data_IF_260153702980
#
_entry.id   IF_260153702980
#
_cell.length_a   1.000
_cell.length_b   1.000
_cell.length_c   1.000
_cell.angle_alpha   90.00
_cell.angle_beta   90.00
_cell.angle_gamma   90.00
#
_symmetry.space_group_name_H-M   'P 1'
#
loop_
_entity.id
_entity.type
_entity.pdbx_description
1 polymer ?
#
# COMPACT_ATOMS: atom_id res chain seq x y z
N UNK A 1 1.96 -5.30 -44.42
CA UNK A 1 2.03 -3.67 -43.43
C UNK A 1 1.14 -4.20 -42.30
N UNK A 2 1.05 -5.78 -41.85
CA UNK A 2 0.26 -6.55 -40.67
C UNK A 2 0.79 -7.18 -39.53
N UNK A 3 2.58 -7.54 -40.31
CA UNK A 3 3.62 -8.10 -39.11
C UNK A 3 3.96 -8.06 -38.04
N UNK A 4 3.64 -6.17 -37.91
CA UNK A 4 4.22 -5.41 -37.00
C UNK A 4 2.86 -5.36 -36.19
N UNK A 5 1.82 -5.22 -36.69
CA UNK A 5 0.60 -5.38 -35.59
C UNK A 5 0.30 -6.39 -34.91
N UNK A 6 0.59 -7.91 -35.69
CA UNK A 6 0.71 -8.85 -35.08
C UNK A 6 1.93 -9.03 -33.65
N UNK A 7 2.80 -8.42 -34.27
CA UNK A 7 4.10 -8.07 -32.54
C UNK A 7 3.77 -7.72 -31.68
N UNK A 8 3.36 -6.49 -32.08
CA UNK A 8 2.47 -5.56 -30.63
C UNK A 8 1.68 -6.37 -30.47
N UNK A 9 0.59 -7.11 -30.60
CA UNK A 9 -0.58 -7.91 -29.94
C UNK A 9 0.34 -9.22 -29.42
N UNK A 10 0.93 -10.04 -29.74
CA UNK A 10 2.06 -10.89 -29.14
C UNK A 10 2.38 -10.05 -27.49
N UNK A 11 3.04 -8.84 -27.75
CA UNK A 11 3.56 -8.35 -26.31
C UNK A 11 2.45 -8.12 -25.42
N UNK A 12 1.49 -7.67 -26.30
CA UNK A 12 0.17 -7.70 -25.25
C UNK A 12 -0.35 -8.29 -24.47
N UNK A 13 0.13 -10.10 -24.93
CA UNK A 13 -0.59 -10.92 -24.66
C UNK A 13 0.18 -11.86 -23.11
N UNK A 14 -1.11 -11.48 -22.16
CA UNK A 14 -1.25 -11.64 -21.03
C UNK A 14 -0.48 -12.10 -19.36
N UNK A 15 0.60 -12.23 -19.66
CA UNK A 15 1.44 -12.19 -18.33
C UNK A 15 1.53 -10.77 -17.48
N UNK A 16 1.53 -9.88 -18.10
CA UNK A 16 1.73 -8.29 -17.80
C UNK A 16 -0.03 -8.21 -16.76
N UNK A 17 -1.16 -8.79 -17.30
CA UNK A 17 -2.23 -8.09 -16.65
C UNK A 17 -2.66 -9.09 -15.30
N UNK A 18 -2.09 -10.21 -15.26
CA UNK A 18 -2.42 -11.21 -14.34
C UNK A 18 -1.64 -10.72 -13.12
N UNK A 19 -0.01 -10.58 -13.44
CA UNK A 19 0.23 -9.73 -12.27
C UNK A 19 -0.20 -8.43 -12.07
N UNK A 20 -0.60 -7.96 -12.30
CA UNK A 20 -1.26 -6.43 -11.84
C UNK A 20 -2.30 -7.11 -11.19
N UNK A 21 -3.45 -7.89 -11.58
CA UNK A 21 -4.51 -7.75 -10.79
C UNK A 21 -3.87 -8.60 -9.40
N UNK A 22 -3.61 -9.58 -9.87
CA UNK A 22 -2.89 -10.48 -8.24
C UNK A 22 -2.57 -8.75 -7.00
N UNK A 23 -1.48 -8.09 -7.89
CA UNK A 23 -1.09 -7.19 -7.12
C UNK A 23 -2.05 -5.92 -6.41
N UNK A 24 -3.25 -5.59 -7.43
CA UNK A 24 -4.88 -4.78 -7.27
C UNK A 24 -5.25 -5.52 -5.83
N UNK A 25 -5.42 -7.03 -5.94
CA UNK A 25 -6.39 -7.42 -5.22
C UNK A 25 -5.63 -7.36 -3.34
N UNK A 26 -4.17 -7.99 -3.63
CA UNK A 26 -3.26 -7.88 -2.57
C UNK A 26 -2.96 -6.77 -2.19
N UNK A 27 -3.00 -5.79 -2.54
CA UNK A 27 -2.77 -4.20 -1.90
C UNK A 27 -3.94 -3.17 -1.82
N UNK A 28 -5.41 -4.22 -2.05
CA UNK A 28 -6.25 -3.01 -1.61
C UNK A 28 -6.96 -3.18 -0.33
N UNK A 29 -6.73 -2.01 0.28
CA UNK A 29 -6.76 -1.84 1.61
C UNK A 29 -5.75 -1.86 2.67
N UNK A 30 -4.87 -2.49 2.39
CA UNK A 30 -3.95 -2.99 3.09
C UNK A 30 -2.60 -2.19 2.74
N UNK A 31 -2.44 -1.65 4.31
CA UNK A 31 -1.07 -1.05 4.29
C UNK A 31 0.04 -1.00 3.82
N UNK A 32 1.02 -0.24 3.11
CA UNK A 32 2.66 -0.52 2.58
C UNK A 32 3.00 0.15 3.48
N UNK A 33 3.50 -0.99 4.58
CA UNK A 33 4.43 -0.84 5.52
C UNK A 33 5.96 -0.71 4.68
N UNK A 34 6.72 0.14 5.67
CA UNK A 34 8.13 0.60 5.69
C UNK A 34 8.42 0.74 7.69
N UNK A 35 10.13 0.34 7.38
CA UNK A 35 10.64 1.05 8.65
C UNK A 35 10.86 2.48 9.33
N UNK A 36 10.91 3.24 9.89
CA UNK A 36 10.83 4.53 10.18
C UNK A 36 11.37 4.32 11.67
N UNK A 37 12.14 5.88 11.44
CA UNK A 37 12.36 6.42 13.01
C UNK A 37 11.98 7.75 12.83
N UNK A 38 11.77 8.43 13.96
CA UNK A 38 10.50 9.76 14.17
C UNK A 38 12.01 10.45 14.97
N UNK A 39 11.96 11.27 14.34
CA UNK A 39 12.67 12.75 15.34
C UNK A 39 11.58 13.52 16.14
N UNK A 40 10.89 13.19 16.78
CA UNK A 40 9.96 13.65 17.61
C UNK A 40 8.85 12.23 18.50
N UNK A 41 8.81 12.53 19.68
CA UNK A 41 7.84 11.14 20.24
C UNK A 41 6.11 11.01 18.92
N UNK A 42 6.19 9.76 18.70
CA UNK A 42 5.24 9.59 17.86
C UNK A 42 4.36 7.68 18.68
N UNK A 43 3.20 7.65 18.74
CA UNK A 43 2.53 6.65 19.17
C UNK A 43 1.68 6.39 18.44
N UNK A 44 1.49 4.27 18.75
CA UNK A 44 1.12 3.49 17.96
C UNK A 44 -0.25 3.92 17.87
N UNK A 45 -1.19 3.58 16.02
CA UNK A 45 -2.15 3.74 16.04
C UNK A 45 -3.21 2.56 16.96
N UNK A 46 -2.52 1.84 16.97
CA UNK A 46 -3.47 0.27 17.52
C UNK A 46 -3.23 0.32 18.97
N UNK A 47 -2.55 0.50 20.13
CA UNK A 47 -1.90 0.10 21.50
C UNK A 47 -2.21 1.55 22.10
N UNK A 48 -1.72 3.07 20.90
CA UNK A 48 -1.78 4.08 21.66
C UNK A 48 -0.40 4.68 22.83
N UNK A 49 0.26 3.78 22.35
CA UNK A 49 1.96 3.61 23.52
C UNK A 49 2.31 4.00 22.81
N UNK A 50 3.69 4.81 23.19
CA UNK A 50 4.68 5.87 22.71
C UNK A 50 5.45 4.38 21.49
N UNK A 51 6.17 5.14 20.17
CA UNK A 51 7.10 4.25 19.31
C UNK A 51 8.45 4.65 19.75
N UNK A 52 9.13 4.20 20.38
CA UNK A 52 11.14 4.47 21.63
C UNK A 52 11.46 5.35 19.95
N UNK A 53 11.66 6.33 20.26
CA UNK A 53 12.17 7.38 19.46
C UNK A 53 13.31 7.53 19.09
N UNK A 54 14.09 6.62 19.04
CA UNK A 54 15.13 6.81 18.63
C UNK A 54 16.21 5.77 17.82
N UNK A 55 15.18 4.58 17.68
CA UNK A 55 15.61 2.89 17.14
C UNK A 55 14.59 2.96 16.22
N UNK A 56 14.71 2.04 15.22
CA UNK A 56 13.58 2.00 13.88
C UNK A 56 12.18 1.12 14.50
N UNK A 57 11.64 1.30 15.36
CA UNK A 57 11.09 0.15 16.13
C UNK A 57 9.45 0.64 15.81
N UNK A 58 9.29 1.31 15.00
CA UNK A 58 8.27 1.80 14.19
C UNK A 58 7.84 1.21 12.85
N UNK A 59 6.82 0.95 12.14
CA UNK A 59 6.33 0.93 11.17
C UNK A 59 5.79 1.99 10.96
N UNK A 60 5.54 2.20 9.60
CA UNK A 60 5.03 3.19 8.80
C UNK A 60 4.19 3.21 7.73
N UNK A 61 2.98 3.49 7.22
CA UNK A 61 2.65 3.23 6.45
C UNK A 61 2.57 4.24 5.15
N UNK A 62 3.39 4.10 3.67
CA UNK A 62 3.65 5.10 3.13
C UNK A 62 2.22 5.77 2.58
N UNK A 63 1.51 5.01 2.61
CA UNK A 63 0.41 5.25 1.42
C UNK A 63 -0.75 6.64 3.00
N UNK A 64 -1.28 6.10 3.73
CA UNK A 64 -1.91 7.08 4.63
C UNK A 64 -1.41 7.04 6.10
N UNK A 65 -0.09 7.13 6.21
CA UNK A 65 0.98 7.51 7.27
C UNK A 65 0.54 6.63 8.67
N UNK A 66 -0.25 5.95 8.68
CA UNK A 66 -0.44 5.07 9.79
C UNK A 66 0.40 4.75 10.39
N UNK A 67 0.67 4.79 12.06
CA UNK A 67 2.12 4.58 12.52
C UNK A 67 1.56 3.08 13.64
N UNK A 68 2.58 1.82 13.52
CA UNK A 68 2.05 0.88 14.27
C UNK A 68 3.72 0.72 14.65
N UNK A 69 3.43 -0.26 16.21
CA UNK A 69 5.06 -1.40 16.52
C UNK A 69 4.99 -2.36 15.08
N UNK A 70 6.33 -3.21 15.57
CA UNK A 70 5.77 -4.19 14.27
C UNK A 70 4.74 -5.19 14.94
N UNK A 71 4.77 -5.59 16.24
CA UNK A 71 3.82 -6.21 16.77
C UNK A 71 2.07 -5.64 16.80
N UNK A 72 2.42 -4.68 16.42
CA UNK A 72 0.67 -3.95 16.39
C UNK A 72 0.52 -4.00 15.21
N UNK A 73 1.45 -3.82 14.16
CA UNK A 73 1.02 -3.63 12.53
C UNK A 73 0.17 -5.30 12.25
N UNK A 74 0.11 -6.15 12.34
CA UNK A 74 -0.24 -7.30 12.43
C UNK A 74 -2.44 -7.44 12.89
N UNK A 75 -2.26 -6.02 13.46
CA UNK A 75 -3.56 -5.79 14.11
C UNK A 75 -4.13 -4.67 14.09
N UNK A 76 -3.58 -3.80 13.23
CA UNK A 76 -3.81 -2.86 12.26
C UNK A 76 -5.36 -3.30 11.52
N UNK A 77 -6.11 -2.33 11.45
CA UNK A 77 -7.43 -2.25 10.59
C UNK A 77 -6.80 -2.46 9.23
N UNK A 78 -7.18 -3.39 8.01
CA UNK A 78 -7.01 -3.19 7.04
C UNK A 78 -7.38 -2.39 5.73
N UNK A 79 -7.64 -1.35 6.58
CA UNK A 79 -7.94 -0.11 5.99
C UNK A 79 -7.15 0.92 5.42
N UNK A 80 -6.34 0.75 4.60
CA UNK A 80 -5.74 2.14 4.01
C UNK A 80 -6.47 2.69 3.23
N UNK A 81 -6.12 4.28 4.06
CA UNK A 81 -7.53 5.39 3.22
C UNK A 81 -7.05 5.70 2.02
N UNK A 82 -5.97 5.11 1.29
CA UNK A 82 -5.38 5.79 0.18
C UNK A 82 -5.70 4.63 -0.64
N UNK A 83 -5.35 3.11 -0.24
CA UNK A 83 -4.92 1.94 -1.17
C UNK A 83 -6.82 1.49 -1.88
N UNK A 84 -8.00 1.77 -0.33
CA UNK A 84 -8.81 1.46 -0.49
C UNK A 84 -9.72 2.37 -2.16
N UNK A 85 -10.09 1.18 -3.11
CA UNK A 85 -11.35 2.04 -4.43
C UNK A 85 -12.11 2.70 -3.70
N UNK A 86 -12.47 2.99 -2.29
CA UNK A 86 -13.69 3.73 -2.12
C UNK A 86 -12.75 5.35 -1.46
N UNK A 87 -11.83 5.27 -1.73
CA UNK A 87 -11.34 6.70 -1.53
C UNK A 87 -10.69 7.41 -2.90
N UNK A 88 -10.74 6.62 -4.06
CA UNK A 88 -10.90 7.62 -5.35
C UNK A 88 -12.33 7.61 -5.81
N UNK A 89 -12.70 9.08 -5.00
CA UNK A 89 -13.89 9.89 -5.24
C UNK A 89 -13.93 9.46 -6.99
N UNK A 90 -15.61 9.41 -6.58
CA UNK A 90 -16.22 8.87 -8.59
C UNK A 90 -15.99 10.27 -9.41
N UNK A 91 -15.66 11.37 -9.00
CA UNK A 91 -15.72 12.26 -9.81
C UNK A 91 -14.18 12.48 -10.37
N UNK A 92 -13.21 11.37 -10.48
CA UNK A 92 -11.91 11.40 -11.51
C UNK A 92 -12.07 10.50 -12.36
N UNK A 93 -13.14 9.02 -12.24
CA UNK A 93 -13.52 8.80 -13.53
C UNK A 93 -14.85 8.75 -14.49
N UNK A 94 -15.24 10.35 -14.59
CA UNK A 94 -16.21 10.81 -15.70
C UNK A 94 -15.30 12.23 -16.06
#
# INVERSE_FOLDING_TARGET
MEDWISSLKSVQSREHYETAQFNVEHFSGMHNWYACSHARPTFCNVCKDSLSGVTSHGLSCEVCKFKAHKRCAVRATNNCKWTTLASVGKDIIE
#
